data_IF_797005755396
#
_entry.id   IF_797005755396
#
_cell.length_a   1.000
_cell.length_b   1.000
_cell.length_c   1.000
_cell.angle_alpha   90.00
_cell.angle_beta   90.00
_cell.angle_gamma   90.00
#
_symmetry.space_group_name_H-M   'P 1'
#
loop_
_entity.id
_entity.type
_entity.pdbx_description
1 polymer ?
#
# COMPACT_ATOMS: atom_id res chain seq x y z
N UNK A 1 -3.08 8.70 1.15
CA UNK A 1 -2.47 7.89 0.80
C UNK A 1 -2.93 6.30 0.32
N UNK A 2 -3.34 5.91 1.24
CA UNK A 2 -3.75 4.18 1.22
C UNK A 2 -4.90 3.76 0.26
N UNK A 3 -5.76 4.84 0.32
CA UNK A 3 -7.14 4.80 -0.58
C UNK A 3 -6.70 5.39 -2.18
N UNK A 4 -5.39 6.34 -2.13
CA UNK A 4 -5.23 6.31 -3.36
C UNK A 4 -4.34 5.40 -4.17
N UNK A 5 -3.67 4.69 -3.30
CA UNK A 5 -2.87 3.37 -3.93
C UNK A 5 -4.36 2.53 -4.47
N UNK A 6 -5.07 2.28 -3.38
CA UNK A 6 -6.22 1.61 -4.14
C UNK A 6 -7.08 1.96 -5.86
N UNK A 7 -6.84 3.92 -5.51
CA UNK A 7 -7.20 4.34 -7.02
C UNK A 7 -6.42 3.59 -8.08
N UNK A 8 -5.19 3.88 -7.76
CA UNK A 8 -3.76 3.42 -8.95
C UNK A 8 -4.16 2.70 -9.05
N UNK A 9 -3.99 1.30 -8.81
CA UNK A 9 -4.14 0.02 -8.49
C UNK A 9 -5.38 0.12 -9.94
N UNK A 10 -6.65 0.40 -9.36
CA UNK A 10 -7.49 -0.14 -9.77
C UNK A 10 -7.76 0.64 -11.40
N UNK A 11 -7.03 1.96 -11.18
CA UNK A 11 -6.88 2.64 -12.86
C UNK A 11 -5.57 1.48 -13.61
N UNK A 12 -4.66 1.03 -13.10
CA UNK A 12 -3.95 0.09 -13.83
C UNK A 12 -4.67 -1.70 -14.11
N UNK A 13 -5.39 -1.57 -13.49
CA UNK A 13 -5.92 -3.01 -13.43
C UNK A 13 -7.47 -3.20 -13.79
N UNK A 14 -8.27 -2.51 -14.19
CA UNK A 14 -9.53 -2.28 -14.42
C UNK A 14 -10.37 -2.42 -13.15
N UNK A 15 -10.16 -3.34 -12.57
CA UNK A 15 -10.84 -4.15 -11.54
C UNK A 15 -10.32 -4.64 -10.57
N UNK A 16 -10.71 -4.16 -8.99
CA UNK A 16 -10.16 -4.72 -7.77
C UNK A 16 -10.21 -6.02 -7.39
N UNK A 17 -11.39 -6.74 -8.30
CA UNK A 17 -11.95 -7.97 -7.93
C UNK A 17 -10.54 -9.09 -8.51
N UNK A 18 -9.84 -8.74 -9.59
CA UNK A 18 -8.56 -9.33 -10.11
C UNK A 18 -7.34 -9.30 -9.37
N UNK A 19 -7.24 -8.75 -8.04
CA UNK A 19 -6.39 -8.96 -7.37
C UNK A 19 -6.18 -10.36 -6.24
N UNK A 20 -5.58 -11.08 -6.71
CA UNK A 20 -5.34 -12.43 -5.57
C UNK A 20 -4.60 -11.80 -4.15
N UNK A 21 -3.84 -11.62 -4.20
CA UNK A 21 -2.95 -10.98 -2.66
C UNK A 21 -2.42 -10.05 -2.70
N UNK A 22 -2.06 -9.13 -1.56
CA UNK A 22 -1.64 -8.37 -1.44
C UNK A 22 -0.30 -8.66 -1.29
N UNK A 23 0.70 -8.88 -1.78
CA UNK A 23 2.23 -9.40 -1.48
C UNK A 23 2.76 -8.37 -0.13
N UNK A 24 3.26 -7.35 -0.69
CA UNK A 24 3.78 -6.55 0.23
C UNK A 24 3.52 -5.14 0.38
N UNK A 25 3.91 -4.73 1.99
CA UNK A 25 3.88 -2.82 2.34
C UNK A 25 5.05 -2.21 2.32
N UNK A 26 5.30 -1.49 1.44
CA UNK A 26 6.42 -0.52 2.38
C UNK A 26 6.10 0.80 2.67
N UNK A 27 6.07 1.25 4.09
CA UNK A 27 5.95 2.14 4.26
C UNK A 27 6.74 3.20 5.17
N UNK A 28 6.40 4.15 4.36
CA UNK A 28 7.58 5.58 4.76
C UNK A 28 7.03 6.32 5.64
N UNK A 29 7.31 6.44 6.90
CA UNK A 29 7.02 7.55 7.72
C UNK A 29 7.87 8.85 7.97
N UNK A 30 7.02 9.89 7.47
CA UNK A 30 8.27 11.37 7.99
C UNK A 30 8.09 11.50 9.63
N UNK A 31 9.04 11.10 10.32
CA UNK A 31 8.91 11.21 11.80
C UNK A 31 10.68 12.06 12.18
N UNK A 32 9.96 13.02 13.34
CA UNK A 32 11.28 13.71 14.15
C UNK A 32 12.13 11.95 14.57
N UNK A 33 13.59 13.00 15.19
CA UNK A 33 14.27 12.14 15.23
C UNK A 33 13.74 11.33 16.84
N UNK A 34 14.13 10.44 16.85
CA UNK A 34 13.52 9.83 18.05
C UNK A 34 11.91 9.24 17.94
N UNK A 35 11.35 8.87 16.96
CA UNK A 35 10.17 8.84 16.88
C UNK A 35 10.39 7.13 16.46
N UNK A 36 9.47 6.49 17.06
CA UNK A 36 9.67 4.75 16.72
C UNK A 36 8.59 3.67 16.52
N UNK A 37 7.76 5.15 16.67
CA UNK A 37 6.15 3.62 16.51
C UNK A 37 5.78 3.98 14.60
N UNK A 38 6.24 3.88 13.59
CA UNK A 38 5.95 3.89 12.11
C UNK A 38 5.29 2.88 12.13
N UNK A 39 5.35 1.90 12.67
CA UNK A 39 4.47 0.46 12.21
C UNK A 39 3.11 0.75 13.09
N UNK A 40 2.92 1.60 13.81
CA UNK A 40 1.42 1.75 14.46
C UNK A 40 0.61 3.34 13.40
N UNK A 41 1.66 3.68 12.91
CA UNK A 41 1.01 4.33 11.58
C UNK A 41 0.55 3.89 9.97
N UNK A 42 1.55 2.64 10.09
CA UNK A 42 1.22 1.99 8.88
C UNK A 42 0.15 0.93 9.45
N UNK A 43 -0.35 0.87 10.42
CA UNK A 43 -1.50 -0.15 10.69
C UNK A 43 -2.89 0.59 10.18
N UNK A 44 -2.60 1.95 9.81
CA UNK A 44 -4.25 1.92 9.47
C UNK A 44 -4.19 1.69 7.57
N UNK A 45 -3.07 1.63 6.90
CA UNK A 45 -2.98 1.15 5.97
C UNK A 45 -3.16 -0.43 5.67
N UNK A 46 -2.64 -1.18 6.37
CA UNK A 46 -2.89 -2.56 6.82
C UNK A 46 -4.50 -2.91 6.90
N UNK A 47 -4.97 -2.09 7.60
CA UNK A 47 -6.51 -2.69 8.43
C UNK A 47 -7.48 -2.15 7.03
N UNK A 48 -7.19 -1.08 6.63
CA UNK A 48 -7.55 -0.41 5.42
C UNK A 48 -7.78 -1.58 4.18
N UNK A 49 -6.39 -2.21 3.85
CA UNK A 49 -6.49 -3.39 2.67
C UNK A 49 -6.82 -4.50 3.66
N UNK A 50 -6.99 -5.08 4.62
CA UNK A 50 -7.82 -6.45 5.13
C UNK A 50 -9.26 -5.72 4.79
N UNK A 51 -9.68 -4.65 5.55
CA UNK A 51 -11.19 -4.33 5.00
C UNK A 51 -11.73 -4.76 3.64
N UNK A 52 -10.66 -4.12 3.01
CA UNK A 52 -11.44 -3.86 1.02
C UNK A 52 -11.12 -5.44 0.91
N UNK A 53 -9.69 -6.18 0.86
CA UNK A 53 -9.54 -7.78 0.25
C UNK A 53 -10.24 -8.72 1.44
N UNK A 54 -10.23 -8.34 2.24
CA UNK A 54 -10.19 -9.60 3.75
C UNK A 54 -9.33 -10.30 4.03
N UNK A 55 -8.74 -11.55 3.64
CA UNK A 55 -7.98 -12.51 3.75
C UNK A 55 -6.91 -12.22 2.78
N UNK A 56 -7.08 -11.68 1.28
CA UNK A 56 -6.30 -11.54 0.10
C UNK A 56 -5.96 -10.07 0.90
N UNK A 57 -6.00 -9.09 1.11
CA UNK A 57 -5.63 -7.75 2.31
C UNK A 57 -4.43 -8.70 3.06
N UNK A 58 -4.18 -9.58 3.38
CA UNK A 58 -3.10 -9.88 4.25
C UNK A 58 -1.69 -9.77 4.00
N UNK A 59 -0.81 -9.45 4.13
CA UNK A 59 0.36 -8.76 3.30
C UNK A 59 1.91 -8.95 4.11
N UNK A 60 3.16 -8.66 3.58
CA UNK A 60 4.18 -8.14 4.34
C UNK A 60 4.33 -7.12 4.46
N UNK A 61 5.02 -6.58 5.33
CA UNK A 61 5.39 -5.65 5.75
C UNK A 61 6.47 -4.99 6.31
N UNK A 62 6.88 -3.85 5.65
CA UNK A 62 8.40 -3.36 6.39
C UNK A 62 7.80 -1.53 6.41
N UNK A 63 7.56 -1.07 7.86
CA UNK A 63 7.93 0.23 8.45
C UNK A 63 8.16 1.19 8.36
N UNK A 64 9.52 2.14 8.25
CA UNK A 64 9.80 2.63 8.49
C UNK A 64 9.84 4.21 8.79
N UNK A 65 11.11 4.76 9.55
CA UNK A 65 10.83 6.28 9.89
C UNK A 65 11.97 7.02 8.67
N UNK A 66 11.80 7.46 8.43
CA UNK A 66 12.48 8.75 7.41
C UNK A 66 12.74 10.03 7.81
N UNK A 67 14.31 10.71 7.21
CA UNK A 67 14.24 11.93 7.52
C UNK A 67 12.91 12.97 6.93
N UNK A 68 12.48 12.57 5.37
CA UNK A 68 11.73 13.48 5.06
C UNK A 68 11.16 12.20 3.73
N UNK A 69 9.78 12.84 2.86
CA UNK A 69 9.33 12.19 2.07
C UNK A 69 9.24 13.45 0.96
N UNK A 70 8.89 13.04 -0.22
CA UNK A 70 8.67 14.09 -1.08
C UNK A 70 7.49 15.02 -0.85
N UNK A 71 7.29 16.24 -1.13
CA UNK A 71 6.56 17.76 -0.51
C UNK A 71 6.35 17.70 0.36
N UNK A 72 7.05 17.44 1.33
CA UNK A 72 6.44 17.37 2.80
C UNK A 72 5.79 16.32 3.21
N UNK A 73 5.16 15.53 2.73
CA UNK A 73 3.86 14.46 3.33
C UNK A 73 4.00 14.14 4.20
N UNK A 74 3.45 13.70 5.23
CA UNK A 74 3.34 12.71 5.92
C UNK A 74 3.75 11.15 5.99
N UNK A 75 3.32 10.57 4.73
CA UNK A 75 3.33 9.09 5.05
C UNK A 75 3.63 9.08 3.15
N UNK A 76 4.44 7.91 2.61
CA UNK A 76 4.61 7.42 1.12
C UNK A 76 4.70 5.98 1.54
N UNK A 77 4.13 5.20 0.64
CA UNK A 77 3.36 3.66 0.81
C UNK A 77 3.90 3.28 -0.69
N UNK A 78 4.31 2.44 -0.63
CA UNK A 78 4.58 1.76 -2.56
C UNK A 78 4.20 0.37 -1.85
N UNK A 79 3.02 -0.61 -2.98
CA UNK A 79 2.69 -1.35 -2.50
C UNK A 79 2.96 -2.58 -3.91
N UNK A 80 3.12 -4.12 -3.69
CA UNK A 80 3.33 -4.92 -4.36
C UNK A 80 2.11 -5.96 -4.04
N UNK A 81 1.68 -6.18 -5.36
CA UNK A 81 -0.60 -6.70 -5.67
C UNK A 81 0.10 -7.59 -6.73
N UNK A 82 -0.42 -9.18 -5.96
CA UNK A 82 -0.42 -10.24 -7.27
C UNK A 82 -1.83 -9.82 -8.00
N UNK A 83 -1.87 -10.11 -8.86
CA UNK A 83 -3.02 -10.17 -10.17
C UNK A 83 -3.33 -11.27 -10.69
N UNK A 84 -4.60 -11.61 -10.88
CA UNK A 84 -5.07 -13.00 -11.89
C UNK A 84 -4.24 -12.49 -13.39
N UNK A 85 -3.54 -13.90 -14.07
CA UNK A 85 -3.31 -13.61 -15.15
C UNK A 85 -3.98 -13.35 -16.61
N UNK A 86 -5.27 -13.24 -16.49
CA UNK A 86 -5.81 -13.56 -17.44
C UNK A 86 -6.20 -12.13 -18.32
N UNK A 87 -6.00 -11.08 -17.08
CA UNK A 87 -6.51 -9.82 -17.49
C UNK A 87 -5.00 -8.79 -17.96
N UNK A 88 -4.29 -8.76 -18.27
CA UNK A 88 -3.09 -8.16 -18.80
C UNK A 88 -2.85 -7.17 -20.35
N UNK A 89 -3.49 -8.05 -20.68
CA UNK A 89 -4.05 -7.59 -21.97
C UNK A 89 -5.53 -6.28 -22.66
N UNK A 90 -4.56 -5.16 -21.74
CA UNK A 90 -4.95 -3.93 -22.62
C UNK A 90 -4.08 -2.84 -21.97
N UNK A 91 -3.21 -2.75 -23.29
CA UNK A 91 -2.89 -0.52 -22.89
C UNK A 91 -1.76 -0.69 -22.87
N UNK A 92 -0.67 -0.60 -23.53
CA UNK A 92 0.36 0.00 -23.64
C UNK A 92 0.84 -0.25 -25.47
#
# INVERSE_FOLDING_TARGET
VAIELLAVLKAAIGDLGCVRRIVKLFVMVNGAPHFTEPHRIADGASELLVQVFGERGIHSRSAVSVAQVPFGACVEIDMIAEIEATQLTQGK
#
